data_IF_156944015894
#
_entry.id   IF_156944015894
#
_cell.length_a   1.000
_cell.length_b   1.000
_cell.length_c   1.000
_cell.angle_alpha   90.00
_cell.angle_beta   90.00
_cell.angle_gamma   90.00
#
_symmetry.space_group_name_H-M   'P 1'
#
loop_
_entity.id
_entity.type
_entity.pdbx_description
1 polymer ?
#
# COMPACT_ATOMS: atom_id res chain seq x y z
N UNK A 1 -7.58 -9.50 -5.47
CA UNK A 1 -6.24 -9.93 -5.64
C UNK A 1 -4.94 -8.67 -5.23
N UNK A 2 -3.97 -9.41 -4.11
CA UNK A 2 -2.86 -8.05 -3.70
C UNK A 2 -1.50 -8.82 -4.76
N UNK A 3 -0.71 -7.61 -5.26
CA UNK A 3 0.47 -8.07 -5.97
C UNK A 3 1.15 -7.49 -4.68
N UNK A 4 2.64 -8.04 -3.95
CA UNK A 4 3.44 -7.66 -3.26
C UNK A 4 4.79 -7.59 -4.09
N UNK A 5 5.46 -6.20 -4.28
CA UNK A 5 6.58 -6.53 -5.40
C UNK A 5 8.05 -6.88 -3.99
N UNK A 6 8.79 -7.57 -4.65
CA UNK A 6 9.88 -7.56 -3.56
C UNK A 6 10.30 -6.27 -2.65
N UNK A 7 10.70 -5.25 -3.68
CA UNK A 7 11.31 -4.25 -2.43
C UNK A 7 10.09 -3.88 -1.48
N UNK A 8 9.02 -3.52 -1.71
CA UNK A 8 7.87 -3.35 -0.67
C UNK A 8 7.83 -4.51 0.55
N UNK A 9 7.76 -6.01 0.07
CA UNK A 9 8.27 -7.07 0.91
C UNK A 9 9.26 -6.97 1.87
N UNK A 10 10.58 -6.18 1.35
CA UNK A 10 11.34 -5.94 2.20
C UNK A 10 11.18 -4.74 3.23
N UNK A 11 10.59 -3.61 2.32
CA UNK A 11 10.22 -2.85 3.93
C UNK A 11 8.91 -3.07 4.42
N UNK A 12 8.39 -4.27 4.32
CA UNK A 12 7.69 -4.72 5.72
C UNK A 12 8.02 -5.37 6.46
N UNK A 13 9.14 -6.30 5.98
CA UNK A 13 9.34 -6.73 7.14
C UNK A 13 10.80 -6.02 8.45
N UNK A 14 10.07 -4.78 8.17
CA UNK A 14 11.07 -3.77 9.15
C UNK A 14 9.99 -3.44 10.10
N UNK A 15 8.35 -3.77 10.02
CA UNK A 15 7.51 -4.07 10.84
C UNK A 15 7.14 -4.97 11.30
N UNK A 16 6.13 -4.46 12.31
CA UNK A 16 5.54 -6.07 13.37
C UNK A 16 4.80 -6.58 12.59
N UNK A 17 4.70 -8.26 12.98
CA UNK A 17 4.19 -9.28 11.99
C UNK A 17 2.83 -9.25 11.51
N UNK A 18 1.99 -8.19 12.48
CA UNK A 18 0.45 -8.17 12.70
C UNK A 18 0.11 -7.13 11.20
N UNK A 19 1.27 -6.37 11.26
CA UNK A 19 1.11 -5.19 9.73
C UNK A 19 0.62 -5.78 8.40
N UNK A 20 0.95 -6.89 8.34
CA UNK A 20 0.97 -8.14 6.95
C UNK A 20 -0.62 -7.90 7.09
N UNK A 21 -1.04 -8.58 8.30
CA UNK A 21 -2.61 -8.84 8.52
C UNK A 21 -3.56 -7.59 8.37
N UNK A 22 -2.78 -6.63 8.92
CA UNK A 22 -3.64 -5.44 8.72
C UNK A 22 -4.10 -4.97 7.60
N UNK A 23 -2.85 -5.03 6.64
CA UNK A 23 -2.87 -4.64 5.55
C UNK A 23 -3.70 -5.12 4.72
N UNK A 24 -3.74 -6.28 4.40
CA UNK A 24 -4.70 -7.67 3.95
C UNK A 24 -6.02 -6.84 4.04
N UNK A 25 -6.63 -7.17 5.55
CA UNK A 25 -7.88 -6.33 6.19
C UNK A 25 -8.23 -5.36 6.04
N UNK A 26 -7.17 -4.14 5.37
CA UNK A 26 -7.77 -3.14 5.12
C UNK A 26 -7.86 -3.13 3.85
N UNK A 27 -7.37 -3.45 2.78
CA UNK A 27 -7.63 -4.09 1.53
C UNK A 27 -8.77 -4.44 1.14
N UNK A 28 -9.18 -5.73 1.85
CA UNK A 28 -10.26 -6.67 1.80
C UNK A 28 -11.44 -5.56 2.41
N UNK A 29 -11.73 -5.04 3.16
CA UNK A 29 -12.42 -4.10 3.65
C UNK A 29 -12.98 -2.90 2.41
N UNK A 30 -11.96 -2.60 1.76
CA UNK A 30 -12.37 -1.14 1.03
C UNK A 30 -12.70 -2.30 -0.08
N UNK A 31 -12.43 -3.20 -0.81
CA UNK A 31 -13.01 -4.34 -2.09
C UNK A 31 -14.54 -4.05 -1.90
N UNK A 32 -14.95 -4.08 -0.79
CA UNK A 32 -16.44 -4.23 -0.20
C UNK A 32 -16.95 -3.16 0.04
N UNK A 33 -16.14 -1.88 0.41
CA UNK A 33 -16.75 -0.85 0.19
C UNK A 33 -16.99 -0.15 2.09
N UNK A 34 -16.12 -1.14 2.92
CA UNK A 34 -16.22 -1.20 4.77
C UNK A 34 -15.37 -0.24 4.62
N UNK A 35 -14.19 0.05 4.05
CA UNK A 35 -12.82 1.16 4.72
C UNK A 35 -12.98 2.72 4.81
N UNK A 36 -13.57 3.02 5.35
CA UNK A 36 -12.92 5.06 5.89
C UNK A 36 -11.39 5.28 6.27
N UNK A 37 -10.94 4.48 6.32
CA UNK A 37 -9.25 4.41 6.66
C UNK A 37 -8.43 4.51 5.14
N UNK A 38 -9.14 4.27 3.76
CA UNK A 38 -8.25 3.84 3.05
C UNK A 38 -9.25 5.01 1.90
N UNK A 39 -8.20 5.71 1.68
CA UNK A 39 -8.83 7.15 1.16
C UNK A 39 -7.93 7.58 -0.59
N UNK A 40 -9.06 7.81 -1.54
CA UNK A 40 -7.72 8.02 -2.69
C UNK A 40 -7.30 9.35 -3.10
N UNK A 41 -6.06 9.67 -3.15
CA UNK A 41 -5.50 10.01 -3.23
C UNK A 41 -5.63 11.09 -4.30
N UNK A 42 -5.24 10.26 -5.22
CA UNK A 42 -5.51 10.35 -6.72
C UNK A 42 -5.02 9.52 -7.82
N UNK A 43 -5.62 9.98 -9.17
CA UNK A 43 -5.32 8.80 -10.19
C UNK A 43 -4.09 8.98 -10.87
N UNK A 44 -3.44 8.27 -11.13
CA UNK A 44 -2.64 8.23 -12.15
C UNK A 44 -2.52 7.37 -13.40
N UNK A 45 -2.99 7.80 -14.59
CA UNK A 45 -2.83 6.80 -15.82
C UNK A 45 -3.75 5.77 -15.32
N UNK A 46 -4.14 5.07 -15.32
CA UNK A 46 -4.73 4.07 -14.81
C UNK A 46 -4.87 3.26 -13.95
N UNK A 47 -4.23 3.41 -12.45
CA UNK A 47 -4.02 3.36 -11.23
C UNK A 47 -4.51 4.24 -10.24
N UNK A 48 -5.55 3.50 -9.71
CA UNK A 48 -5.84 4.55 -8.26
C UNK A 48 -5.15 4.17 -7.17
N UNK A 49 -4.72 5.42 -6.63
CA UNK A 49 -3.55 5.75 -5.95
C UNK A 49 -4.35 6.24 -4.23
N UNK A 50 -4.37 5.19 -3.33
CA UNK A 50 -5.30 5.41 -2.16
C UNK A 50 -3.90 5.65 -1.38
N UNK A 51 -4.37 5.89 0.44
CA UNK A 51 -3.82 6.23 1.28
C UNK A 51 -4.34 5.50 2.42
N UNK A 52 -3.86 4.58 3.19
CA UNK A 52 -4.05 3.84 4.47
C UNK A 52 -3.41 3.86 5.35
N UNK A 53 -4.41 3.99 6.71
CA UNK A 53 -3.58 3.43 8.41
C UNK A 53 -3.46 2.18 8.35
N UNK A 54 -3.21 1.70 9.20
CA UNK A 54 -2.28 0.45 9.86
C UNK A 54 -2.06 1.12 11.34
N UNK A 55 -2.26 0.01 12.40
CA UNK A 55 -1.70 -0.05 14.01
C UNK A 55 -2.17 1.31 14.59
N UNK A 56 -3.50 1.65 14.52
CA UNK A 56 -4.23 2.57 15.12
C UNK A 56 -3.63 4.20 14.27
N UNK A 57 -3.23 4.46 13.21
CA UNK A 57 -3.05 5.36 12.73
C UNK A 57 -1.43 5.98 13.31
N UNK A 58 -0.56 4.30 13.44
CA UNK A 58 0.99 4.69 13.21
C UNK A 58 1.39 4.28 12.35
N UNK A 59 1.26 3.80 11.35
CA UNK A 59 1.85 2.92 10.29
C UNK A 59 0.81 3.52 9.16
N UNK A 60 0.99 4.20 8.03
CA UNK A 60 0.60 4.57 7.26
C UNK A 60 1.22 3.88 5.84
N UNK A 61 -0.09 3.83 4.80
CA UNK A 61 0.53 2.43 3.61
C UNK A 61 -0.42 3.54 2.52
N UNK A 62 0.63 3.49 1.43
CA UNK A 62 0.12 4.07 0.21
C UNK A 62 0.17 2.10 -0.99
N UNK A 63 -1.23 2.35 -1.36
CA UNK A 63 -1.37 1.38 -2.24
C UNK A 63 -1.98 1.34 -3.84
N UNK A 64 -1.72 0.91 -4.87
CA UNK A 64 -2.37 1.66 -6.21
C UNK A 64 -3.06 0.45 -6.18
N UNK A 65 -4.21 0.48 -6.81
CA UNK A 65 -5.26 -0.30 -7.87
C UNK A 65 -5.46 -0.08 -8.97
N UNK A 66 -5.37 -0.78 -9.60
CA UNK A 66 -5.88 -0.76 -11.12
C UNK A 66 -7.61 -1.03 -11.14
N UNK A 67 -7.74 -0.68 -12.56
CA UNK A 67 -9.26 -0.49 -13.18
C UNK A 67 -9.92 -1.96 -13.11
N UNK A 68 -9.29 -3.06 -13.23
CA UNK A 68 -9.61 -4.37 -13.02
C UNK A 68 -9.36 -5.10 -11.37
N UNK A 69 -9.50 -4.24 -10.49
CA UNK A 69 -9.18 -4.36 -9.17
C UNK A 69 -7.95 -5.40 -8.52
N UNK A 70 -6.66 -5.23 -9.17
CA UNK A 70 -5.94 -5.36 -8.27
C UNK A 70 -5.46 -4.70 -7.29
N UNK A 71 -4.69 -5.00 -6.07
CA UNK A 71 -4.02 -3.85 -5.37
C UNK A 71 -2.96 -4.39 -5.43
N UNK A 72 -1.80 -2.81 -5.17
CA UNK A 72 -0.39 -2.92 -5.13
C UNK A 72 0.35 -1.58 -4.30
N UNK A 73 0.29 -2.48 -3.08
CA UNK A 73 1.38 -1.96 -1.95
C UNK A 73 2.89 -1.18 -2.59
N UNK A 74 2.66 0.01 -2.65
CA UNK A 74 3.74 0.89 -2.85
C UNK A 74 5.00 1.26 -1.84
N UNK A 75 4.85 1.88 -0.65
CA UNK A 75 5.15 2.33 0.45
C UNK A 75 4.74 2.02 1.51
N UNK A 76 5.30 1.85 2.86
CA UNK A 76 5.12 1.85 4.07
C UNK A 76 5.54 2.72 5.21
N UNK A 77 5.38 3.45 5.96
CA UNK A 77 5.64 4.65 6.65
C UNK A 77 5.25 4.46 7.98
N UNK A 78 6.64 4.46 9.34
CA UNK A 78 6.21 4.59 10.71
C UNK A 78 6.01 5.99 11.38
N UNK A 79 4.97 6.12 12.04
CA UNK A 79 4.71 7.44 12.67
C UNK A 79 5.98 7.55 13.93
N UNK A 80 6.55 8.78 13.43
CA UNK A 80 7.81 9.02 14.41
C UNK A 80 7.24 9.73 15.66
N UNK A 81 6.50 10.91 15.37
CA UNK A 81 5.56 11.68 16.77
C UNK A 81 4.14 11.74 16.55
N UNK A 82 3.61 12.90 17.37
CA UNK A 82 2.47 13.32 17.14
C UNK A 82 1.97 14.18 15.89
N UNK A 83 3.34 14.57 15.40
CA UNK A 83 2.96 15.76 14.17
C UNK A 83 3.36 14.74 12.85
N UNK A 84 4.07 13.89 12.90
CA UNK A 84 4.47 12.87 10.59
C UNK A 84 4.65 11.78 11.24
N UNK A 85 4.41 11.12 10.40
CA UNK A 85 5.24 9.72 9.40
C UNK A 85 6.67 10.02 8.94
N UNK A 86 7.38 9.17 8.87
CA UNK A 86 8.75 9.23 8.56
C UNK A 86 8.86 9.57 6.97
N UNK A 87 8.46 10.60 6.58
CA UNK A 87 8.00 10.85 5.34
C UNK A 87 8.20 13.02 5.48
N UNK A 88 8.79 13.78 5.36
CA UNK A 88 8.40 15.43 4.99
C UNK A 88 7.87 15.75 3.86
N UNK A 89 6.36 15.64 3.69
CA UNK A 89 5.37 15.78 3.27
C UNK A 89 4.80 16.02 2.09
N UNK A 90 3.48 15.88 1.90
CA UNK A 90 3.02 15.60 0.36
C UNK A 90 3.69 14.12 -0.57
N UNK A 91 3.22 13.44 -0.22
CA UNK A 91 3.59 12.07 -1.17
C UNK A 91 2.90 12.03 -2.65
N UNK A 92 3.95 12.40 -3.34
CA UNK A 92 3.89 12.50 -4.90
C UNK A 92 5.29 12.67 -5.12
N UNK A 93 5.81 10.91 -4.74
CA UNK A 93 6.98 10.60 -5.55
C UNK A 93 6.70 9.54 -6.88
N UNK A 94 6.54 9.55 -7.87
CA UNK A 94 6.59 8.76 -9.39
C UNK A 94 7.96 8.21 -8.50
N UNK A 95 8.24 7.54 -8.43
CA UNK A 95 9.64 6.58 -8.07
C UNK A 95 9.08 5.25 -7.88
N UNK A 96 8.14 5.13 -6.66
CA UNK A 96 7.29 4.21 -6.52
C UNK A 96 6.63 3.61 -7.21
N UNK A 97 5.86 3.90 -8.32
CA UNK A 97 5.37 3.89 -9.13
C UNK A 97 6.07 2.99 -10.15
N UNK A 98 7.06 3.53 -10.76
CA UNK A 98 7.86 3.49 -11.88
C UNK A 98 8.76 1.98 -11.13
N UNK A 99 9.20 1.92 -9.97
CA UNK A 99 9.93 0.85 -9.57
C UNK A 99 9.03 -0.33 -9.30
N UNK A 100 7.71 -0.08 -9.20
CA UNK A 100 6.54 -1.34 -9.05
C UNK A 100 6.46 -1.65 -10.48
N UNK A 101 5.95 -1.04 -11.39
CA UNK A 101 6.31 -1.28 -13.20
C UNK A 101 7.40 -2.14 -13.57
N UNK A 102 8.78 -1.60 -12.59
CA UNK A 102 9.52 -2.66 -13.43
C UNK A 102 9.39 -4.18 -12.99
N UNK A 103 9.26 -4.27 -11.37
CA UNK A 103 9.28 -4.93 -10.38
C UNK A 103 8.18 -5.98 -10.65
N UNK A 104 6.79 -5.33 -11.77
CA UNK A 104 5.96 -6.19 -12.32
C UNK A 104 6.30 -6.62 -13.90
N UNK A 105 7.18 -5.91 -14.18
CA UNK A 105 7.90 -6.74 -15.81
C UNK A 105 8.48 -7.27 -15.92
N UNK A 106 9.63 -7.36 -14.43
CA UNK A 106 10.53 -8.84 -14.31
C UNK A 106 10.07 -9.79 -13.20
N UNK A 107 9.18 -10.28 -13.10
CA UNK A 107 8.52 -11.08 -12.23
C UNK A 107 8.86 -10.76 -10.83
N UNK A 108 9.53 -9.72 -10.10
CA UNK A 108 9.29 -9.75 -9.17
C UNK A 108 8.84 -9.43 -7.95
N UNK A 109 7.35 -10.24 -7.96
CA UNK A 109 6.21 -9.80 -7.07
C UNK A 109 6.24 -11.07 -6.92
N UNK A 110 5.41 -11.22 -5.34
CA UNK A 110 4.21 -12.29 -5.09
C UNK A 110 2.92 -12.36 -4.42
N UNK A 111 2.21 -13.19 -5.09
CA UNK A 111 0.23 -12.68 -5.30
C UNK A 111 -0.14 -13.11 -3.81
N UNK A 112 -0.77 -12.14 -3.10
CA UNK A 112 -1.61 -12.47 -1.97
C UNK A 112 -2.91 -12.33 -2.38
N UNK A 113 -3.66 -13.32 -1.54
CA UNK A 113 -5.23 -13.28 -1.90
C UNK A 113 -5.95 -12.40 -0.91
N UNK A 114 -6.93 -12.15 -1.37
CA UNK A 114 -8.39 -11.59 -0.44
C UNK A 114 -8.75 -12.40 0.41
N UNK A 115 -8.95 -12.57 2.06
CA UNK A 115 -9.55 -13.04 2.54
C UNK A 115 -11.16 -12.90 2.33
N UNK A 116 -12.00 -13.90 1.43
CA UNK A 116 -13.21 -13.73 1.30
C UNK A 116 -14.43 -13.69 2.47
#
# INVERSE_FOLDING_TARGET
MILITRSFLKELTSFDSNIRFELITLISKHDRGLSKNFILLKEDGSLLIYNGYLNGKRVRVVVAKTRKGTYIPLEIFKKESRGGYNIRDNYYSPGPIERMEREIAGDLYETWELEL
#
